data_IF_108276430150
#
_entry.id   IF_108276430150
#
_cell.length_a   1.000
_cell.length_b   1.000
_cell.length_c   1.000
_cell.angle_alpha   90.00
_cell.angle_beta   90.00
_cell.angle_gamma   90.00
#
_symmetry.space_group_name_H-M   'P 1'
#
loop_
_entity.id
_entity.type
_entity.pdbx_description
1 polymer ?
#
# COMPACT_ATOMS: atom_id res chain seq x y z
N UNK A 1 -27.09 -8.48 -18.35
CA UNK A 1 -26.73 -9.86 -17.99
C UNK A 1 -27.07 -10.95 -18.95
N UNK A 2 -26.61 -11.85 -19.41
CA UNK A 2 -26.61 -12.53 -20.69
C UNK A 2 -27.54 -13.55 -20.27
N UNK A 3 -28.59 -14.06 -20.75
CA UNK A 3 -29.43 -14.83 -20.58
C UNK A 3 -28.51 -16.34 -20.45
N UNK A 4 -29.08 -17.06 -19.62
CA UNK A 4 -28.77 -18.77 -18.97
C UNK A 4 -27.21 -18.77 -18.54
N UNK A 5 -26.61 -17.50 -18.43
CA UNK A 5 -25.25 -17.18 -17.56
C UNK A 5 -25.44 -17.09 -15.74
N UNK A 6 -26.54 -16.73 -15.43
CA UNK A 6 -27.08 -16.37 -14.05
C UNK A 6 -26.63 -17.40 -12.71
N UNK A 7 -26.61 -18.78 -13.00
CA UNK A 7 -26.03 -19.94 -12.64
C UNK A 7 -24.91 -20.27 -13.02
N UNK A 8 -23.99 -19.47 -13.78
CA UNK A 8 -22.42 -19.74 -13.89
C UNK A 8 -21.61 -18.83 -13.05
N UNK A 9 -20.09 -19.75 -13.04
CA UNK A 9 -19.29 -18.89 -12.09
C UNK A 9 -18.64 -17.98 -13.43
N UNK A 10 -18.54 -16.52 -12.74
CA UNK A 10 -18.01 -15.80 -13.49
C UNK A 10 -16.65 -15.03 -13.51
N UNK A 11 -15.55 -15.34 -14.09
CA UNK A 11 -14.52 -14.76 -13.16
C UNK A 11 -13.69 -13.75 -14.53
N UNK A 12 -12.57 -12.63 -14.13
CA UNK A 12 -11.75 -12.06 -15.33
C UNK A 12 -10.70 -12.83 -15.07
N UNK A 13 -10.63 -13.42 -16.19
CA UNK A 13 -9.10 -13.73 -16.99
C UNK A 13 -7.98 -13.12 -16.19
N UNK A 14 -7.91 -12.31 -17.11
CA UNK A 14 -6.89 -11.15 -17.22
C UNK A 14 -7.56 -9.37 -17.19
N UNK A 15 -7.15 -8.58 -16.16
CA UNK A 15 -7.27 -7.28 -15.94
C UNK A 15 -5.65 -6.23 -15.51
N UNK A 16 -5.25 -5.32 -16.40
CA UNK A 16 -4.51 -4.28 -15.78
C UNK A 16 -4.98 -2.95 -15.96
N UNK A 17 -5.06 -1.87 -15.52
CA UNK A 17 -5.70 -0.91 -15.70
C UNK A 17 -4.27 0.18 -16.29
N UNK A 18 -4.65 0.08 -17.53
CA UNK A 18 -3.25 0.71 -18.26
C UNK A 18 -2.91 2.05 -17.93
N UNK A 19 -2.57 2.11 -16.87
CA UNK A 19 -2.34 3.19 -16.06
C UNK A 19 -1.24 3.09 -15.28
N UNK A 20 0.01 3.92 -15.40
CA UNK A 20 0.99 3.99 -14.13
C UNK A 20 0.87 5.00 -13.24
N UNK A 21 0.32 5.88 -13.38
CA UNK A 21 0.17 6.90 -13.00
C UNK A 21 -0.70 7.33 -11.43
N UNK A 22 -1.74 6.48 -11.72
CA UNK A 22 -3.24 6.56 -10.84
C UNK A 22 -3.58 5.57 -10.09
N UNK A 23 -3.57 5.41 -8.86
CA UNK A 23 -3.75 4.82 -7.88
C UNK A 23 -5.22 3.79 -7.51
N UNK A 24 -6.24 4.42 -7.92
CA UNK A 24 -7.21 4.25 -7.95
C UNK A 24 -8.27 2.96 -8.79
N UNK A 25 -7.46 3.02 -9.55
CA UNK A 25 -7.99 2.11 -10.89
C UNK A 25 -8.46 0.67 -10.27
N UNK A 26 -7.31 0.37 -9.72
CA UNK A 26 -7.60 -1.37 -9.58
C UNK A 26 -8.90 -1.36 -8.45
N UNK A 27 -8.96 -0.82 -7.08
CA UNK A 27 -10.45 -0.82 -6.72
C UNK A 27 -11.13 -0.30 -7.11
N UNK A 28 -11.70 0.60 -7.94
CA UNK A 28 -12.39 0.94 -8.71
C UNK A 28 -13.03 -0.40 -9.68
N UNK A 29 -12.03 -1.18 -10.44
CA UNK A 29 -12.52 -1.51 -11.28
C UNK A 29 -12.92 -3.06 -10.20
N UNK A 30 -12.40 -3.49 -9.38
CA UNK A 30 -12.69 -4.93 -8.52
C UNK A 30 -13.88 -4.47 -8.06
N UNK A 31 -14.66 -2.98 -7.58
CA UNK A 31 -15.65 -2.85 -7.35
C UNK A 31 -16.55 -2.73 -8.45
N UNK A 32 -16.56 -2.76 -9.83
CA UNK A 32 -17.01 -2.86 -10.71
C UNK A 32 -17.42 -4.34 -10.68
N UNK A 33 -16.21 -5.19 -10.68
CA UNK A 33 -16.43 -6.71 -11.47
C UNK A 33 -17.48 -7.23 -10.06
N UNK A 34 -17.13 -6.92 -9.03
CA UNK A 34 -17.65 -7.96 -7.63
C UNK A 34 -19.82 -7.93 -8.03
N UNK A 35 -19.97 -6.11 -8.54
CA UNK A 35 -21.32 -5.54 -8.43
C UNK A 35 -22.02 -6.36 -9.70
N UNK A 36 -20.73 -6.57 -10.77
CA UNK A 36 -21.17 -7.34 -12.15
C UNK A 36 -21.48 -9.07 -11.80
N UNK A 37 -21.24 -9.53 -10.34
CA UNK A 37 -21.10 -10.72 -9.80
C UNK A 37 -20.00 -11.46 -10.34
N UNK A 38 -18.96 -11.22 -10.69
CA UNK A 38 -17.60 -11.83 -10.88
C UNK A 38 -17.35 -12.58 -9.11
N UNK A 39 -16.87 -13.91 -8.99
CA UNK A 39 -16.06 -14.62 -8.20
C UNK A 39 -14.74 -14.25 -7.91
N UNK A 40 -13.98 -14.58 -9.43
CA UNK A 40 -12.80 -14.53 -9.17
C UNK A 40 -12.46 -13.42 -10.41
N UNK A 41 -10.46 -12.96 -9.87
CA UNK A 41 -10.60 -11.29 -10.30
C UNK A 41 -9.01 -12.00 -10.66
N UNK A 42 -8.28 -12.43 -11.77
CA UNK A 42 -7.28 -12.07 -11.76
C UNK A 42 -6.11 -10.80 -12.32
N UNK A 43 -5.53 -10.17 -11.54
CA UNK A 43 -4.89 -9.35 -12.52
C UNK A 43 -3.54 -9.49 -13.28
N UNK A 44 -3.28 -9.11 -14.40
CA UNK A 44 -1.99 -9.44 -15.26
C UNK A 44 -1.13 -8.05 -15.23
N UNK A 45 -0.21 -7.84 -15.49
CA UNK A 45 0.58 -8.56 -14.47
C UNK A 45 1.47 -7.88 -13.30
N UNK A 46 2.49 -8.81 -12.98
CA UNK A 46 3.59 -7.79 -11.96
C UNK A 46 4.96 -7.82 -12.35
N UNK A 47 5.63 -6.86 -12.58
CA UNK A 47 6.73 -6.69 -13.47
C UNK A 47 8.02 -7.27 -12.66
N UNK A 48 9.10 -7.98 -13.46
CA UNK A 48 10.22 -8.69 -12.50
C UNK A 48 10.62 -7.59 -12.39
N UNK A 49 11.62 -7.27 -10.98
CA UNK A 49 12.60 -6.45 -10.64
C UNK A 49 13.88 -5.69 -11.54
N UNK A 50 13.96 -6.23 -12.08
CA UNK A 50 15.02 -6.07 -13.08
C UNK A 50 14.58 -5.84 -15.23
N UNK A 51 13.24 -6.13 -15.16
CA UNK A 51 12.25 -4.72 -15.95
C UNK A 51 11.66 -3.71 -15.58
N UNK A 52 11.37 -3.78 -14.39
CA UNK A 52 10.28 -2.67 -13.59
C UNK A 52 11.11 -1.59 -14.23
N UNK A 53 11.76 -0.89 -14.35
CA UNK A 53 12.24 0.39 -14.36
C UNK A 53 12.31 0.89 -16.02
N UNK A 54 11.76 0.06 -16.63
CA UNK A 54 11.43 0.51 -18.26
C UNK A 54 10.47 0.09 -18.55
N UNK A 55 10.50 0.62 -19.65
CA UNK A 55 8.70 0.65 -20.29
C UNK A 55 8.81 -0.99 -22.03
N UNK A 56 8.34 -1.84 -20.98
CA UNK A 56 8.87 -2.97 -21.68
C UNK A 56 8.11 -2.94 -23.28
N UNK A 57 7.39 -4.16 -23.38
CA UNK A 57 6.51 -4.75 -24.28
C UNK A 57 5.24 -3.77 -24.20
N UNK A 58 4.32 -3.97 -23.41
CA UNK A 58 3.05 -3.48 -23.13
C UNK A 58 3.18 -1.99 -22.04
N UNK A 59 2.95 -1.20 -22.37
CA UNK A 59 2.99 0.34 -21.80
C UNK A 59 2.08 0.12 -20.69
N UNK A 60 1.42 -0.63 -20.15
CA UNK A 60 -0.05 -1.10 -19.88
C UNK A 60 0.77 -2.08 -18.52
N UNK A 61 1.82 -2.64 -18.55
CA UNK A 61 2.38 -3.61 -17.48
C UNK A 61 3.14 -3.09 -16.09
N UNK A 62 3.04 -1.61 -16.26
CA UNK A 62 3.81 -1.22 -14.78
C UNK A 62 2.94 -1.58 -13.36
N UNK A 63 2.93 -2.66 -13.27
CA UNK A 63 3.08 -2.86 -11.32
C UNK A 63 4.44 -3.56 -10.74
N UNK A 64 4.97 -2.85 -9.93
CA UNK A 64 6.07 -3.31 -9.09
C UNK A 64 6.52 -2.35 -8.21
N UNK A 65 6.22 -3.28 -6.78
CA UNK A 65 5.94 -2.54 -5.04
C UNK A 65 7.25 -1.44 -4.74
N UNK A 66 8.57 -1.52 -5.84
CA UNK A 66 9.47 -0.75 -5.64
C UNK A 66 9.67 0.46 -6.40
N UNK A 67 8.92 0.26 -7.64
CA UNK A 67 8.89 1.51 -9.05
C UNK A 67 7.49 1.85 -9.05
N UNK A 68 6.07 1.39 -8.48
CA UNK A 68 5.13 1.19 -8.43
C UNK A 68 4.75 1.85 -7.39
N UNK A 69 4.81 2.44 -6.13
CA UNK A 69 4.17 1.88 -5.07
C UNK A 69 3.28 2.37 -4.77
N UNK A 70 2.45 3.20 -5.61
CA UNK A 70 1.04 4.02 -5.32
C UNK A 70 0.18 2.72 -5.78
N UNK A 71 0.27 2.69 -7.07
CA UNK A 71 -0.42 2.00 -7.89
C UNK A 71 -0.21 0.02 -6.85
N UNK A 72 0.94 -0.37 -6.58
CA UNK A 72 0.95 -2.04 -5.83
C UNK A 72 0.18 -1.50 -4.50
N UNK A 73 0.19 -0.55 -4.38
CA UNK A 73 -0.56 0.06 -2.62
C UNK A 73 -2.48 -0.28 -3.43
N UNK A 74 -2.92 0.50 -4.29
CA UNK A 74 -3.63 0.49 -4.98
C UNK A 74 -4.07 -1.32 -5.13
N UNK A 75 -3.52 -1.92 -5.93
CA UNK A 75 -3.64 -3.52 -6.36
C UNK A 75 -3.93 -3.96 -4.40
N UNK A 76 -3.08 -4.06 -3.51
CA UNK A 76 -3.75 -4.50 -2.01
C UNK A 76 -4.71 -3.98 -1.83
N UNK A 77 -5.33 -2.49 -2.03
CA UNK A 77 -6.15 -2.43 -1.55
C UNK A 77 -7.83 -3.13 -2.58
N UNK A 78 -7.30 -3.59 -4.02
CA UNK A 78 -8.14 -3.99 -4.34
C UNK A 78 -8.74 -5.71 -4.16
N UNK A 79 -7.45 -5.98 -3.59
CA UNK A 79 -7.35 -7.30 -2.73
C UNK A 79 -8.49 -7.40 -1.82
N UNK A 80 -8.33 -6.31 -1.33
CA UNK A 80 -8.83 -6.49 0.09
C UNK A 80 -10.71 -6.06 -0.05
N UNK A 81 -10.82 -5.52 -1.59
CA UNK A 81 -11.97 -5.67 -1.85
C UNK A 81 -12.54 -6.22 -2.38
N UNK A 82 -11.66 -6.98 -3.25
CA UNK A 82 -12.14 -8.62 -3.98
C UNK A 82 -12.99 -9.46 -2.79
N UNK A 83 -12.54 -9.42 -1.32
CA UNK A 83 -12.40 -10.58 -0.27
C UNK A 83 -13.74 -9.83 0.17
N UNK A 84 -13.70 -8.44 1.16
CA UNK A 84 -14.89 -8.17 1.57
C UNK A 84 -15.96 -7.59 0.51
N UNK A 85 -16.16 -7.32 -0.14
CA UNK A 85 -17.34 -6.59 -1.11
C UNK A 85 -17.79 -8.30 -1.74
N UNK A 86 -19.33 -8.20 -1.37
CA UNK A 86 -20.33 -9.03 -1.97
C UNK A 86 -20.54 -9.34 -3.04
N UNK A 87 -20.63 -10.43 -3.85
CA UNK A 87 -21.26 -10.79 -5.07
C UNK A 87 -22.06 -10.09 -5.21
N UNK A 88 -22.28 -9.23 -6.33
CA UNK A 88 -23.57 -8.47 -6.48
C UNK A 88 -23.93 -7.20 -6.31
N UNK A 89 -23.22 -6.78 -4.84
CA UNK A 89 -23.51 -5.77 -4.25
C UNK A 89 -23.25 -4.55 -4.68
N UNK A 90 -24.13 -3.08 -4.89
CA UNK A 90 -24.29 -2.17 -5.19
C UNK A 90 -23.49 -1.40 -4.32
N UNK A 91 -22.76 -0.49 -4.88
CA UNK A 91 -23.00 1.08 -4.27
C UNK A 91 -23.15 2.12 -4.68
N UNK A 92 -24.21 1.80 -5.75
CA UNK A 92 -24.74 3.21 -6.36
C UNK A 92 -24.53 3.32 -7.79
N UNK A 93 -24.28 4.38 -8.26
CA UNK A 93 -23.80 5.09 -9.96
C UNK A 93 -22.11 5.35 -9.33
N UNK A 94 -21.15 4.77 -9.86
CA UNK A 94 -19.71 5.32 -10.12
C UNK A 94 -19.39 6.53 -11.50
N UNK A 95 -18.95 7.75 -11.30
CA UNK A 95 -17.89 7.56 -10.02
C UNK A 95 -18.41 8.71 -9.14
N UNK A 96 -19.90 9.01 -9.37
CA UNK A 96 -20.67 9.85 -8.14
C UNK A 96 -20.65 9.17 -6.46
N UNK A 97 -20.59 8.37 -7.00
CA UNK A 97 -20.80 7.35 -5.11
C UNK A 97 -19.14 7.02 -5.08
N UNK A 98 -18.22 7.42 -4.43
CA UNK A 98 -16.66 6.90 -3.92
C UNK A 98 -16.50 6.01 -3.06
N UNK A 99 -17.69 6.01 -1.78
CA UNK A 99 -17.47 5.45 -0.70
C UNK A 99 -18.17 3.92 -0.82
N UNK A 100 -17.65 2.87 -0.82
CA UNK A 100 -18.41 1.42 -0.87
C UNK A 100 -17.51 0.59 0.85
N UNK A 101 -18.44 0.32 1.53
CA UNK A 101 -18.20 -0.35 2.51
C UNK A 101 -16.85 0.05 3.65
N UNK A 102 -15.75 -0.19 3.65
CA UNK A 102 -14.77 0.10 4.27
C UNK A 102 -13.69 0.95 3.36
N UNK A 103 -13.47 1.40 2.23
CA UNK A 103 -13.04 1.50 0.94
C UNK A 103 -13.99 2.75 0.78
N UNK A 104 -12.76 3.85 0.03
CA UNK A 104 -13.10 4.91 -0.51
C UNK A 104 -12.08 4.80 -1.83
N UNK A 105 -12.58 5.76 -2.78
CA UNK A 105 -11.62 5.57 -4.28
C UNK A 105 -12.28 7.52 -4.53
N UNK A 106 -11.21 8.21 -4.48
CA UNK A 106 -11.18 9.23 -5.48
C UNK A 106 -10.15 9.70 -6.11
N UNK A 107 -11.27 10.14 -7.45
CA UNK A 107 -10.09 10.54 -8.95
C UNK A 107 -9.36 11.22 -8.76
N UNK A 108 -10.01 13.25 -8.18
CA UNK A 108 -9.38 14.34 -7.93
C UNK A 108 -8.32 14.11 -7.07
N UNK A 109 -7.97 13.33 -5.58
CA UNK A 109 -7.24 13.25 -5.12
C UNK A 109 -6.24 12.15 -5.42
N UNK A 110 -6.26 11.26 -6.86
CA UNK A 110 -5.52 10.42 -7.12
C UNK A 110 -5.58 9.34 -6.15
N UNK A 111 -6.39 8.53 -5.05
CA UNK A 111 -6.32 8.00 -4.12
C UNK A 111 -7.52 6.71 -3.71
N UNK A 112 -7.28 5.54 -2.83
CA UNK A 112 -7.71 4.78 -3.10
C UNK A 112 -6.83 4.28 -1.35
N UNK A 113 -8.49 4.14 -0.10
CA UNK A 113 -8.51 3.74 1.00
C UNK A 113 -9.02 2.41 1.01
N UNK A 114 -8.23 1.67 2.07
CA UNK A 114 -8.94 1.21 3.35
C UNK A 114 -9.04 1.49 4.81
N UNK A 115 -10.27 1.19 5.01
CA UNK A 115 -10.05 2.07 6.71
C UNK A 115 -11.13 1.34 7.71
N UNK A 116 -10.68 -0.01 7.50
CA UNK A 116 -11.88 -0.68 8.65
C UNK A 116 -11.56 -1.36 9.79
N UNK A 117 -10.97 -0.20 10.69
CA UNK A 117 -10.43 -0.61 11.71
C UNK A 117 -9.39 -0.97 12.43
N UNK A 118 -9.14 -2.12 12.28
CA UNK A 118 -7.77 -2.74 12.10
C UNK A 118 -6.41 -2.45 11.13
N UNK A 119 -6.93 -2.24 9.96
CA UNK A 119 -6.60 -1.80 8.71
C UNK A 119 -7.00 -0.16 7.96
N UNK A 120 -5.64 0.59 7.84
CA UNK A 120 -5.55 1.78 7.41
C UNK A 120 -4.30 2.07 6.15
N UNK A 121 -5.16 1.72 4.76
CA UNK A 121 -4.10 1.55 3.70
C UNK A 121 -4.41 2.81 3.00
N UNK A 122 -3.89 3.22 2.57
CA UNK A 122 -3.88 4.37 1.31
C UNK A 122 -2.72 4.48 0.26
N UNK A 123 -2.81 4.72 -1.14
CA UNK A 123 -2.36 4.95 -2.30
C UNK A 123 -1.54 6.19 -2.34
N UNK A 124 -1.76 7.28 -1.48
CA UNK A 124 -0.96 8.50 -1.57
C UNK A 124 -1.94 9.61 -0.68
N UNK A 125 -1.17 10.94 -0.23
CA UNK A 125 -1.67 11.59 0.52
C UNK A 125 -3.20 11.69 1.28
N UNK A 126 -3.63 11.47 2.08
CA UNK A 126 -5.07 11.78 2.79
C UNK A 126 -5.05 12.28 3.82
N UNK A 127 -5.91 12.69 4.48
CA UNK A 127 -6.65 13.41 5.58
C UNK A 127 -7.41 12.65 6.32
N UNK A 128 -7.84 11.63 5.93
CA UNK A 128 -8.93 10.78 6.26
C UNK A 128 -8.13 10.17 7.73
N UNK A 129 -8.71 10.54 8.54
CA UNK A 129 -8.63 9.61 10.15
C UNK A 129 -8.71 7.72 9.89
N UNK A 130 -8.26 7.26 10.56
CA UNK A 130 -8.46 5.52 11.22
C UNK A 130 -9.89 5.71 11.97
N UNK A 131 -11.01 4.88 11.17
CA UNK A 131 -11.96 4.46 12.28
C UNK A 131 -11.46 4.18 13.71
N UNK A 132 -11.11 3.39 13.73
CA UNK A 132 -10.02 3.56 15.41
C UNK A 132 -8.63 3.38 15.33
N UNK A 133 -7.97 4.73 16.02
CA UNK A 133 -6.34 4.39 16.38
C UNK A 133 -6.22 3.42 16.88
N UNK A 134 -6.69 3.35 18.24
CA UNK A 134 -6.42 2.17 18.87
C UNK A 134 -6.51 0.61 18.61
N UNK A 135 -7.02 0.33 18.04
CA UNK A 135 -7.10 -1.03 16.94
C UNK A 135 -6.48 -1.14 16.39
N UNK A 136 -5.84 -0.30 15.41
CA UNK A 136 -4.75 -0.63 14.41
C UNK A 136 -3.93 -1.75 14.97
N UNK A 137 -3.73 -2.60 13.99
CA UNK A 137 -2.77 -3.50 13.69
C UNK A 137 -1.58 -3.63 12.50
N UNK A 138 -2.26 -2.92 10.98
CA UNK A 138 -1.84 -2.82 10.22
C UNK A 138 -2.11 -1.09 9.31
N UNK A 139 -0.75 -0.68 9.18
CA UNK A 139 -0.61 0.37 8.08
C UNK A 139 -0.16 0.25 7.27
N UNK A 140 -0.38 0.50 5.87
CA UNK A 140 0.20 0.36 4.25
C UNK A 140 -0.23 1.73 3.63
N UNK A 141 1.30 2.61 3.26
CA UNK A 141 0.87 3.97 2.38
C UNK A 141 1.76 4.40 1.71
N UNK A 142 1.32 5.09 0.72
CA UNK A 142 2.64 5.90 -0.11
C UNK A 142 2.40 7.45 0.84
N UNK A 143 3.16 8.51 0.80
CA UNK A 143 2.50 9.97 1.30
C UNK A 143 2.13 10.27 2.68
N UNK A 144 1.62 11.05 2.76
CA UNK A 144 1.22 11.72 4.29
C UNK A 144 -0.22 10.77 4.46
N UNK A 145 -0.45 11.22 5.77
CA UNK A 145 -1.63 10.97 6.69
C UNK A 145 -1.61 11.45 8.07
N UNK A 146 -2.90 11.68 9.06
CA UNK A 146 -2.71 12.27 10.25
C UNK A 146 -1.63 11.30 10.90
N UNK A 147 -2.07 9.70 10.46
CA UNK A 147 -1.30 8.61 11.29
C UNK A 147 0.43 8.56 10.97
N UNK A 148 0.60 9.04 10.07
CA UNK A 148 2.09 8.74 9.40
C UNK A 148 2.50 10.34 8.75
N UNK A 149 3.41 10.74 8.88
CA UNK A 149 3.61 12.07 8.13
C UNK A 149 5.11 11.25 7.53
N UNK A 150 5.28 11.13 6.33
CA UNK A 150 6.61 10.70 6.03
C UNK A 150 7.31 11.39 4.76
N UNK A 151 8.31 11.87 4.31
CA UNK A 151 8.72 12.48 3.39
C UNK A 151 9.25 12.45 2.07
N UNK A 152 10.00 10.66 2.24
CA UNK A 152 9.89 9.99 1.06
C UNK A 152 8.79 9.97 0.23
N UNK A 153 8.88 9.38 -0.77
CA UNK A 153 8.36 8.61 -2.02
C UNK A 153 8.13 7.12 -1.77
N UNK A 154 8.57 6.44 -1.24
CA UNK A 154 8.79 5.29 -1.51
C UNK A 154 7.08 4.78 -0.54
N UNK A 155 7.23 3.41 -1.09
CA UNK A 155 5.47 2.56 0.33
C UNK A 155 6.66 1.87 1.75
N UNK A 156 5.46 2.45 2.47
CA UNK A 156 5.69 1.81 3.84
C UNK A 156 4.81 0.91 4.46
N UNK A 157 4.99 0.38 5.71
CA UNK A 157 4.16 -0.58 6.00
C UNK A 157 4.47 -0.66 7.78
N UNK A 158 3.54 -0.36 8.78
CA UNK A 158 3.72 -0.66 9.60
C UNK A 158 2.86 -1.69 10.07
N UNK A 159 3.39 -2.68 10.92
CA UNK A 159 2.34 -3.89 11.33
C UNK A 159 3.14 -4.31 13.23
N UNK A 160 1.76 -3.73 13.95
CA UNK A 160 1.67 -4.08 15.17
C UNK A 160 2.15 -5.52 15.45
N UNK A 161 3.12 -6.42 16.19
CA UNK A 161 3.57 -7.34 16.44
C UNK A 161 2.87 -7.97 18.01
N UNK A 162 2.92 -6.53 18.52
CA UNK A 162 2.70 -6.80 20.38
C UNK A 162 2.42 -5.25 20.67
N UNK A 163 1.49 -5.66 21.85
CA UNK A 163 1.40 -3.95 22.49
C UNK A 163 2.93 -3.36 22.33
N UNK A 164 2.52 -2.01 22.32
CA UNK A 164 3.94 -1.47 21.64
C UNK A 164 4.99 -1.91 21.37
N UNK A 165 4.57 -2.65 20.53
CA UNK A 165 5.79 -3.12 19.34
C UNK A 165 5.51 -2.96 18.12
N UNK A 166 5.70 -2.85 17.11
CA UNK A 166 5.64 -1.92 15.76
C UNK A 166 6.84 -2.48 14.77
N UNK A 167 6.74 -3.36 13.51
CA UNK A 167 7.18 -3.72 12.57
C UNK A 167 7.39 -2.51 11.69
N UNK A 168 8.08 -1.71 10.70
CA UNK A 168 8.46 -0.68 9.92
C UNK A 168 8.96 -1.36 8.91
N UNK A 169 8.58 -1.69 7.79
CA UNK A 169 9.16 -1.41 6.33
C UNK A 169 9.57 -0.38 5.68
N UNK A 170 10.30 0.46 5.08
CA UNK A 170 10.46 1.53 3.86
C UNK A 170 10.87 1.02 3.18
N UNK A 171 10.44 1.15 1.82
CA UNK A 171 10.72 1.04 0.18
C UNK A 171 11.74 2.30 -0.45
N UNK A 172 12.38 1.80 -1.33
CA UNK A 172 13.18 3.41 -1.29
C UNK A 172 11.96 4.26 -2.41
N UNK A 173 12.58 5.71 -3.07
CA UNK A 173 11.75 6.35 -3.30
C UNK A 173 11.93 5.72 -4.74
N UNK A 174 10.53 5.77 -5.37
CA UNK A 174 10.24 5.33 -6.92
C UNK A 174 10.18 7.02 -7.70
N UNK A 175 11.25 7.61 -8.55
CA UNK A 175 11.26 8.80 -9.30
C UNK A 175 11.01 8.63 -10.99
N UNK A 176 9.71 9.05 -11.27
CA UNK A 176 9.34 9.33 -13.00
C UNK A 176 10.56 10.12 -13.61
N UNK A 177 11.35 9.01 -14.48
CA UNK A 177 12.40 9.71 -15.31
C UNK A 177 12.28 10.14 -16.48
N UNK A 178 11.29 9.31 -16.89
CA UNK A 178 10.62 9.87 -18.79
C UNK A 178 9.48 9.33 -18.71
N UNK A 179 8.98 9.56 -19.65
CA UNK A 179 6.88 9.42 -20.13
C UNK A 179 7.24 7.79 -20.40
N UNK A 180 6.04 7.37 -19.59
CA UNK A 180 5.48 5.76 -19.40
C UNK A 180 5.05 5.39 -21.09
N UNK A 181 4.24 6.32 -21.20
CA UNK A 181 3.45 6.05 -22.37
C UNK A 181 3.99 6.45 -24.50
N UNK A 182 5.15 6.24 -23.83
CA UNK A 182 6.19 6.29 -25.28
C UNK A 182 6.70 4.87 -25.81
N UNK A 183 6.77 4.69 -27.29
CA UNK A 183 7.16 3.70 -27.39
C UNK A 183 8.04 3.13 -26.37
N UNK A 184 7.77 1.11 -26.19
CA UNK A 184 8.31 0.44 -25.70
C UNK A 184 9.72 0.12 -25.52
N UNK A 185 10.72 0.14 -24.68
CA UNK A 185 12.47 -0.17 -25.66
C UNK A 185 13.12 -0.58 -23.72
N UNK A 186 13.86 -1.91 -23.73
CA UNK A 186 14.71 -1.84 -22.86
C UNK A 186 16.00 -0.56 -22.70
N UNK A 187 15.87 0.17 -23.49
CA UNK A 187 17.01 1.04 -23.32
C UNK A 187 16.73 2.29 -22.52
N UNK A 188 15.41 2.30 -22.73
CA UNK A 188 14.83 3.74 -21.99
C UNK A 188 14.08 3.32 -20.60
N UNK A 189 15.19 3.66 -19.39
CA UNK A 189 14.60 4.12 -17.71
C UNK A 189 13.14 4.68 -17.96
N UNK A 190 12.19 4.23 -17.49
CA UNK A 190 11.16 5.06 -17.43
C UNK A 190 11.21 5.31 -15.61
N UNK A 191 11.15 4.39 -14.31
CA UNK A 191 10.86 4.79 -13.58
C UNK A 191 11.99 4.59 -12.96
N UNK A 192 12.97 5.26 -11.91
CA UNK A 192 14.01 4.91 -11.53
C UNK A 192 13.92 4.97 -9.63
N UNK A 193 14.62 3.55 -8.86
CA UNK A 193 15.11 3.98 -7.84
C UNK A 193 15.94 4.77 -6.78
N UNK A 194 15.99 5.31 -5.94
CA UNK A 194 16.56 5.93 -5.29
C UNK A 194 16.42 5.97 -3.68
N UNK A 195 17.56 5.90 -3.23
CA UNK A 195 17.86 5.88 -1.43
C UNK A 195 17.95 6.64 -1.37
N UNK A 196 17.25 7.29 -0.47
CA UNK A 196 16.98 8.53 0.53
C UNK A 196 16.48 8.68 1.61
N UNK A 197 17.13 9.55 2.65
CA UNK A 197 16.84 9.21 3.83
C UNK A 197 16.03 10.61 4.55
N UNK A 198 14.78 10.35 4.94
CA UNK A 198 13.73 11.35 5.31
C UNK A 198 13.73 10.98 6.27
N UNK A 199 12.50 12.34 7.19
CA UNK A 199 12.06 11.86 8.46
C UNK A 199 11.02 11.59 8.28
N UNK A 200 10.45 10.79 9.27
CA UNK A 200 8.92 10.03 9.79
C UNK A 200 8.69 10.09 10.73
N UNK A 201 7.37 10.73 10.82
CA UNK A 201 6.83 11.08 12.45
C UNK A 201 5.30 9.60 12.11
N UNK A 202 5.48 9.32 13.76
CA UNK A 202 4.28 8.41 13.56
C UNK A 202 3.70 8.59 14.90
N UNK A 203 2.15 9.14 14.80
CA UNK A 203 1.06 9.61 15.59
C UNK A 203 0.45 8.15 16.08
N UNK A 204 0.49 7.33 16.56
CA UNK A 204 0.46 6.24 16.79
C UNK A 204 0.56 6.21 18.86
N UNK A 205 -0.94 6.32 19.40
CA UNK A 205 -1.32 6.01 20.80
C UNK A 205 -0.58 5.25 21.11
N UNK A 206 -0.76 3.35 20.74
CA UNK A 206 0.26 2.75 21.18
C UNK A 206 1.75 2.59 21.05
N UNK A 207 2.45 3.23 20.41
CA UNK A 207 3.67 3.47 20.89
C UNK A 207 4.47 4.93 21.54
N UNK A 208 3.23 5.91 21.52
CA UNK A 208 3.89 7.02 22.27
C UNK A 208 4.41 7.47 21.70
N UNK A 209 5.12 9.01 21.99
CA UNK A 209 5.84 9.97 21.53
C UNK A 209 7.34 9.30 21.60
N UNK A 210 7.46 8.25 22.42
CA UNK A 210 9.13 8.16 22.43
C UNK A 210 8.91 6.43 22.10
N UNK A 211 9.96 6.20 21.97
CA UNK A 211 9.80 4.87 21.32
C UNK A 211 11.41 4.69 20.83
N UNK A 212 11.84 3.10 21.19
CA UNK A 212 12.87 2.64 20.39
C UNK A 212 12.70 2.32 19.09
N UNK A 213 14.02 2.84 17.87
CA UNK A 213 14.08 2.61 16.71
C UNK A 213 15.16 1.51 16.34
N UNK A 214 15.29 0.14 15.82
CA UNK A 214 16.28 -0.53 15.67
C UNK A 214 16.27 -1.56 14.27
N UNK A 215 17.30 -1.35 13.35
CA UNK A 215 16.89 -2.12 12.35
C UNK A 215 17.10 -3.65 12.73
N UNK A 216 16.58 -4.28 11.70
CA UNK A 216 16.00 -5.81 11.30
C UNK A 216 16.53 -6.41 10.79
N UNK A 217 16.66 -6.19 9.68
CA UNK A 217 16.86 -6.68 8.53
C UNK A 217 18.77 -6.73 8.55
N UNK A 218 19.43 -7.86 7.72
CA UNK A 218 20.34 -8.17 7.53
C UNK A 218 21.86 -6.69 7.21
N UNK A 219 22.50 -6.55 7.89
CA UNK A 219 23.38 -5.29 8.04
C UNK A 219 22.25 -3.86 7.96
N UNK A 220 21.65 -3.77 8.39
CA UNK A 220 20.77 -2.55 9.12
C UNK A 220 20.93 -2.51 10.44
N UNK A 221 22.18 -1.42 10.69
CA UNK A 221 22.66 -1.39 11.90
C UNK A 221 22.13 0.33 12.45
N UNK A 222 21.25 0.56 11.80
CA UNK A 222 20.46 1.81 12.50
C UNK A 222 19.86 1.55 13.78
N UNK A 223 20.00 2.07 14.76
CA UNK A 223 19.38 2.45 16.27
C UNK A 223 19.32 4.04 16.55
N UNK A 224 18.30 4.54 16.62
CA UNK A 224 17.79 5.36 17.34
C UNK A 224 16.85 6.08 18.50
N UNK A 225 16.79 6.54 18.79
CA UNK A 225 15.68 7.50 19.77
C UNK A 225 14.66 8.22 19.28
N UNK A 226 13.46 7.31 19.32
CA UNK A 226 12.37 8.76 18.53
C UNK A 226 12.03 9.78 19.32
N UNK A 227 11.80 10.96 19.17
CA UNK A 227 11.33 11.99 19.87
C UNK A 227 10.43 12.62 19.35
N UNK A 228 8.56 13.01 20.11
CA UNK A 228 7.99 13.51 19.65
C UNK A 228 7.38 12.54 18.49
N UNK A 229 7.37 11.06 18.47
CA UNK A 229 7.06 10.13 17.60
C UNK A 229 7.72 10.70 16.06
N UNK A 230 8.54 11.04 16.37
CA UNK A 230 10.18 11.59 14.89
C UNK A 230 11.13 10.77 14.95
N UNK A 231 11.55 9.77 13.96
CA UNK A 231 12.02 9.58 13.37
C UNK A 231 13.23 10.58 12.13
N UNK A 232 14.44 10.80 12.52
CA UNK A 232 14.32 11.30 11.78
C UNK A 232 15.96 10.27 10.79
N UNK A 233 16.19 10.97 9.26
CA UNK A 233 17.46 10.59 8.48
C UNK A 233 16.60 9.04 8.27
N UNK A 234 15.65 8.49 8.63
CA UNK A 234 15.25 7.13 8.04
C UNK A 234 15.45 6.82 6.67
N UNK A 235 16.20 5.58 6.40
CA UNK A 235 16.55 5.07 5.04
C UNK A 235 15.64 3.98 4.55
N UNK A 236 15.63 2.94 3.57
CA UNK A 236 15.24 1.82 3.05
C UNK A 236 15.40 1.14 4.00
N UNK A 237 14.75 0.47 4.48
CA UNK A 237 14.75 -1.31 5.52
C UNK A 237 13.48 -1.66 6.16
N UNK A 238 14.21 -2.54 7.15
CA UNK A 238 13.20 -2.55 8.53
C UNK A 238 13.60 -2.81 9.34
N UNK A 239 12.57 -2.07 10.38
CA UNK A 239 12.97 -1.66 11.62
C UNK A 239 11.86 -2.36 12.94
N UNK A 240 12.17 -2.92 14.11
CA UNK A 240 11.84 -3.08 15.33
C UNK A 240 11.52 -1.14 15.86
N UNK A 241 9.98 -0.87 16.18
CA UNK A 241 9.68 0.17 17.00
C UNK A 241 9.34 -0.65 18.41
N UNK A 242 9.71 -0.03 19.48
CA UNK A 242 9.29 -0.70 20.76
C UNK A 242 9.07 0.88 21.44
N UNK A 243 7.86 1.33 21.72
CA UNK A 243 7.37 1.83 23.15
C UNK A 243 8.22 2.17 24.45
N UNK A 244 8.76 2.72 24.54
CA UNK A 244 9.90 3.18 26.08
C UNK A 244 9.15 2.41 27.38
N UNK A 245 10.05 2.07 28.35
CA UNK A 245 9.00 1.09 28.90
C UNK A 245 9.37 -0.48 28.86
N UNK A 246 8.79 -0.76 27.31
CA UNK A 246 8.18 -1.77 26.58
C UNK A 246 9.31 -2.98 26.33
N UNK A 247 9.48 -4.28 26.98
CA UNK A 247 11.01 -5.07 26.36
C UNK A 247 9.83 -5.90 25.46
N UNK A 248 10.04 -6.09 24.23
CA UNK A 248 9.65 -6.98 23.16
C UNK A 248 9.84 -8.70 23.95
N UNK A 249 8.48 -9.21 23.75
CA UNK A 249 8.22 -10.44 24.51
C UNK A 249 9.41 -11.26 23.74
N UNK A 250 9.03 -11.35 22.09
CA UNK A 250 9.92 -12.33 21.39
C UNK A 250 11.40 -11.85 20.32
N UNK A 251 11.74 -12.61 20.03
CA UNK A 251 13.05 -11.90 19.16
C UNK A 251 11.79 -11.99 17.44
N UNK A 252 11.83 -10.47 17.49
CA UNK A 252 11.04 -10.06 15.77
C UNK A 252 12.10 -10.25 14.44
N UNK A 253 12.07 -11.20 13.85
CA UNK A 253 12.44 -10.93 12.56
C UNK A 253 12.07 -9.92 11.15
N UNK A 254 12.78 -9.79 10.40
CA UNK A 254 12.52 -8.83 9.47
C UNK A 254 10.87 -9.53 8.40
N UNK A 255 10.56 -10.07 8.57
CA UNK A 255 9.54 -10.89 7.52
C UNK A 255 8.53 -11.32 8.56
N UNK A 256 8.86 -10.85 9.85
CA UNK A 256 7.41 -10.70 10.88
C UNK A 256 6.49 -9.72 10.08
N UNK A 257 4.91 -10.83 10.75
CA UNK A 257 3.45 -9.62 10.23
C UNK A 257 2.86 -9.84 11.09
N UNK A 258 1.68 -9.52 11.29
CA UNK A 258 0.64 -9.40 12.04
C UNK A 258 -0.27 -10.53 12.11
N UNK A 259 -0.03 -10.75 10.83
CA UNK A 259 -1.53 -11.98 10.60
C UNK A 259 -0.28 -13.14 10.78
N UNK A 260 0.95 -13.18 10.94
CA UNK A 260 1.35 -14.13 10.94
C UNK A 260 1.26 -14.67 12.73
N UNK A 261 0.88 -14.30 13.46
CA UNK A 261 1.12 -13.84 15.02
C UNK A 261 -0.55 -14.38 15.81
#
# INVERSE_FOLDING_TARGET
NLKGFDKKARMVYEFDPADILYSYMYPATVRTFRTAGFQWITQFAYDPIDMAAYNTEYQTHYLNVAYTPNKAIGLMIAAEAAQKVGRGESFGNYPADTLFNDFRVSYVQDLSELNDGEKFYYSNTTQTRPKDISQLRAIAGCGKSPVVNYEGTGVYWLDRLEEGVWRLEVMPDAVQVSDPFTKPSLDKEVMRIVSGAWDMTLNLPDLGKQFRVNGLNNGNTFSTQAANGKISTLRPGVYLLQREGISASGKWTADAHWQNI
#
